data_IF_740080899350
#
_entry.id   IF_740080899350
#
_cell.length_a   1.000
_cell.length_b   1.000
_cell.length_c   1.000
_cell.angle_alpha   90.00
_cell.angle_beta   90.00
_cell.angle_gamma   90.00
#
_symmetry.space_group_name_H-M   'P 1'
#
loop_
_entity.id
_entity.type
_entity.pdbx_description
1 polymer ?
#
# COMPACT_ATOMS: atom_id res chain seq x y z
N UNK A 1 -22.52 13.65 -20.50
CA UNK A 1 -21.48 13.09 -19.77
C UNK A 1 -21.13 13.62 -18.85
N UNK A 2 -21.20 12.10 -17.29
CA UNK A 2 -21.01 13.10 -16.30
C UNK A 2 -19.37 13.01 -16.04
N UNK A 3 -18.89 14.09 -15.39
CA UNK A 3 -17.78 14.56 -14.65
C UNK A 3 -16.86 13.33 -13.95
N UNK A 4 -16.12 12.65 -14.27
CA UNK A 4 -15.10 11.90 -13.30
C UNK A 4 -14.87 12.16 -12.03
N UNK A 5 -15.35 11.37 -11.23
CA UNK A 5 -15.18 11.39 -9.62
C UNK A 5 -13.65 11.25 -9.60
N UNK A 6 -13.80 11.86 -8.51
CA UNK A 6 -12.14 12.01 -7.99
C UNK A 6 -11.46 10.54 -7.98
N UNK A 7 -12.55 9.60 -7.38
CA UNK A 7 -11.99 8.39 -7.55
C UNK A 7 -11.14 7.83 -8.44
N UNK A 8 -12.22 7.67 -9.39
CA UNK A 8 -11.58 7.40 -11.22
C UNK A 8 -10.39 8.22 -11.50
N UNK A 9 -10.07 9.81 -11.33
CA UNK A 9 -9.28 10.64 -11.72
C UNK A 9 -7.91 9.70 -11.14
N UNK A 10 -7.87 9.60 -9.58
CA UNK A 10 -6.86 8.89 -8.75
C UNK A 10 -6.66 7.36 -9.77
N UNK A 11 -7.51 6.66 -9.71
CA UNK A 11 -7.08 5.43 -10.75
C UNK A 11 -6.64 5.06 -11.49
N UNK A 12 -7.13 6.21 -12.72
CA UNK A 12 -6.79 6.06 -14.01
C UNK A 12 -5.46 7.20 -14.05
N UNK A 13 -5.13 7.89 -13.09
CA UNK A 13 -3.26 8.22 -13.23
C UNK A 13 -2.53 6.91 -12.51
N UNK A 14 -3.23 5.90 -11.51
CA UNK A 14 -2.29 4.89 -10.95
C UNK A 14 -2.14 4.09 -11.94
N UNK A 15 -2.97 3.96 -13.12
CA UNK A 15 -2.64 2.84 -13.77
C UNK A 15 -1.63 3.06 -14.61
N UNK A 16 -1.19 4.59 -15.10
CA UNK A 16 -0.06 5.51 -16.10
C UNK A 16 1.05 5.28 -14.88
N UNK A 17 0.95 5.35 -13.57
CA UNK A 17 2.05 5.40 -12.77
C UNK A 17 2.49 3.40 -12.59
N UNK A 18 1.82 2.79 -12.19
CA UNK A 18 1.92 1.45 -12.22
C UNK A 18 3.06 0.93 -13.53
N UNK A 19 2.54 1.59 -14.77
CA UNK A 19 3.04 0.63 -16.29
C UNK A 19 4.40 1.35 -16.04
N UNK A 20 4.44 2.96 -15.60
CA UNK A 20 5.70 3.09 -16.11
C UNK A 20 6.97 2.39 -15.26
N UNK A 21 6.21 2.00 -13.63
CA UNK A 21 7.06 1.82 -12.40
C UNK A 21 7.63 0.04 -12.93
N UNK A 22 6.95 -0.45 -13.53
CA UNK A 22 6.94 -1.93 -14.53
C UNK A 22 7.85 -1.80 -15.40
N UNK A 23 7.76 -0.88 -16.48
CA UNK A 23 8.76 -0.42 -17.16
C UNK A 23 10.34 -0.08 -16.42
N UNK A 24 10.47 0.13 -15.39
CA UNK A 24 11.70 0.77 -14.64
C UNK A 24 12.03 -0.38 -13.97
N UNK A 25 11.47 -1.09 -13.38
CA UNK A 25 11.61 -2.61 -12.25
C UNK A 25 10.88 -3.35 -12.76
N UNK A 26 11.61 -4.48 -13.14
CA UNK A 26 10.69 -5.90 -12.96
C UNK A 26 10.22 -6.48 -11.87
N UNK A 27 9.37 -7.21 -12.04
CA UNK A 27 8.68 -8.14 -10.64
C UNK A 27 9.68 -8.74 -10.01
N UNK A 28 10.46 -9.71 -10.72
CA UNK A 28 11.02 -10.63 -10.37
C UNK A 28 12.44 -9.92 -9.64
N UNK A 29 12.92 -8.74 -10.19
CA UNK A 29 13.76 -7.89 -9.41
C UNK A 29 13.56 -7.25 -8.16
N UNK A 30 11.89 -7.01 -7.86
CA UNK A 30 11.14 -6.35 -6.48
C UNK A 30 11.00 -7.86 -5.66
N UNK A 31 11.06 -8.97 -6.58
CA UNK A 31 10.72 -9.91 -5.36
C UNK A 31 12.26 -10.19 -5.03
N UNK A 32 13.12 -10.60 -5.57
CA UNK A 32 14.89 -10.76 -5.33
C UNK A 32 14.91 -9.45 -3.91
N UNK A 33 14.81 -8.30 -3.80
CA UNK A 33 14.76 -7.23 -3.14
C UNK A 33 13.63 -7.63 -1.84
N UNK A 34 12.89 -8.51 -2.16
CA UNK A 34 11.99 -8.62 -0.36
C UNK A 34 12.58 -9.80 0.06
N UNK A 35 13.77 -10.63 -0.24
CA UNK A 35 13.97 -11.41 0.50
C UNK A 35 15.39 -10.44 1.46
N UNK A 36 15.80 -9.45 1.58
CA UNK A 36 16.42 -8.67 1.95
C UNK A 36 15.73 -7.80 3.10
N UNK A 37 14.48 -7.98 2.58
CA UNK A 37 13.87 -6.88 3.20
C UNK A 37 13.72 -7.11 4.87
N UNK A 38 12.93 -6.17 6.24
CA UNK A 38 13.11 -6.64 7.77
C UNK A 38 11.98 -7.25 7.24
N UNK A 39 11.44 -8.07 8.38
CA UNK A 39 10.32 -8.72 8.63
C UNK A 39 9.42 -8.17 8.97
N UNK A 40 8.10 -8.27 8.63
CA UNK A 40 7.07 -7.52 8.67
C UNK A 40 6.44 -7.14 10.26
N UNK A 41 5.79 -6.11 10.34
CA UNK A 41 5.92 -5.35 11.84
C UNK A 41 4.64 -5.95 12.65
N UNK A 42 3.89 -6.54 11.70
CA UNK A 42 2.09 -6.85 11.81
C UNK A 42 1.37 -5.92 12.50
N UNK A 43 1.18 -5.17 11.52
CA UNK A 43 0.02 -4.06 11.34
C UNK A 43 -1.43 -4.39 12.16
N UNK A 44 -1.53 -4.99 11.87
CA UNK A 44 -3.03 -5.63 11.80
C UNK A 44 -2.93 -6.15 13.54
N UNK A 45 -2.32 -6.81 13.88
CA UNK A 45 -1.93 -7.55 15.01
C UNK A 45 -1.95 -6.10 16.23
N UNK A 46 -0.55 -5.58 15.82
CA UNK A 46 -0.69 -4.34 16.42
C UNK A 46 -2.24 -3.02 16.65
N UNK A 47 -3.14 -3.20 16.00
CA UNK A 47 -4.45 -2.17 16.04
C UNK A 47 -5.11 -3.34 17.00
N UNK A 48 -5.45 -4.50 16.94
CA UNK A 48 -6.36 -5.67 17.72
C UNK A 48 -5.56 -5.64 18.74
N UNK A 49 -4.68 -5.46 19.08
CA UNK A 49 -4.23 -5.76 20.62
C UNK A 49 -4.29 -4.71 21.33
N UNK A 50 -4.35 -3.31 20.43
CA UNK A 50 -4.73 -1.70 21.55
C UNK A 50 -6.52 -2.12 21.67
N UNK A 51 -7.03 -2.39 20.74
CA UNK A 51 -8.49 -2.45 20.74
C UNK A 51 -8.96 -3.84 21.51
N UNK A 52 -8.22 -4.55 21.90
CA UNK A 52 -8.52 -5.54 22.52
C UNK A 52 -8.09 -5.20 24.30
N UNK A 53 -7.32 -4.37 24.61
CA UNK A 53 -7.39 -3.51 26.28
C UNK A 53 -8.17 -2.35 25.77
N UNK A 54 -8.87 -2.20 25.14
CA UNK A 54 -9.77 -1.05 25.47
C UNK A 54 -9.22 0.55 24.98
N UNK A 55 -7.64 0.37 24.52
CA UNK A 55 -6.63 1.63 23.89
C UNK A 55 -7.17 2.10 22.79
N UNK A 56 -6.54 3.16 22.44
CA UNK A 56 -6.60 3.93 21.25
C UNK A 56 -6.43 3.21 20.55
N UNK A 57 -6.40 2.82 19.26
CA UNK A 57 -5.26 2.23 18.19
C UNK A 57 -5.44 3.05 17.22
N UNK A 58 -4.53 4.05 17.10
CA UNK A 58 -4.18 5.21 15.87
C UNK A 58 -3.37 4.60 14.76
N UNK A 59 -3.53 4.50 13.58
CA UNK A 59 -2.38 4.76 12.41
C UNK A 59 -2.03 6.73 12.42
N UNK A 60 -1.18 6.84 12.51
CA UNK A 60 -0.53 8.42 12.77
C UNK A 60 -0.14 8.73 10.90
N UNK A 61 -1.08 8.72 9.98
CA UNK A 61 -0.94 9.40 8.49
C UNK A 61 0.16 10.55 8.67
#
# INVERSE_FOLDING_TARGET
MANPTILEQILADKVVEVAAAKASRSLNSLEADLLQADPVRGFARAMRDRISQRQSAVIAE
#
